data_IF_142419289927
#
_entry.id   IF_142419289927
#
_cell.length_a   1.000
_cell.length_b   1.000
_cell.length_c   1.000
_cell.angle_alpha   90.00
_cell.angle_beta   90.00
_cell.angle_gamma   90.00
#
_symmetry.space_group_name_H-M   'P 1'
#
loop_
_entity.id
_entity.type
_entity.pdbx_description
1 polymer ?
#
# COMPACT_ATOMS: atom_id res chain seq x y z
N UNK A 1 -28.86 29.10 -6.84
CA UNK A 1 -28.35 30.16 -5.30
C UNK A 1 -27.41 28.83 -5.15
N UNK A 2 -28.32 27.96 -4.23
CA UNK A 2 -27.04 26.84 -3.47
C UNK A 2 -26.32 25.84 -3.73
N UNK A 3 -26.50 25.72 -5.40
CA UNK A 3 -25.41 25.04 -6.01
C UNK A 3 -24.02 25.87 -6.33
N UNK A 4 -24.33 27.28 -6.31
CA UNK A 4 -22.88 27.87 -6.91
C UNK A 4 -22.44 28.42 -5.50
N UNK A 5 -22.88 28.31 -4.32
CA UNK A 5 -22.96 28.42 -3.12
C UNK A 5 -21.55 27.36 -2.81
N UNK A 6 -21.88 26.06 -2.93
CA UNK A 6 -21.28 24.93 -3.08
C UNK A 6 -20.53 24.92 -3.49
N UNK A 7 -20.14 25.28 -4.74
CA UNK A 7 -19.25 25.69 -5.95
C UNK A 7 -18.04 26.37 -5.45
N UNK A 8 -17.98 27.41 -4.92
CA UNK A 8 -17.64 28.69 -4.30
C UNK A 8 -16.75 28.06 -3.14
N UNK A 9 -17.42 27.37 -2.33
CA UNK A 9 -16.57 26.99 -0.89
C UNK A 9 -16.10 25.52 -0.95
N UNK A 10 -16.22 25.24 -2.35
CA UNK A 10 -15.57 24.07 -2.52
C UNK A 10 -14.23 23.90 -3.34
N UNK A 11 -14.23 25.28 -4.15
CA UNK A 11 -13.15 25.63 -4.54
C UNK A 11 -12.37 26.49 -3.93
N UNK A 12 -12.41 27.37 -3.09
CA UNK A 12 -11.98 27.68 -1.78
C UNK A 12 -11.32 27.09 -1.14
N UNK A 13 -11.67 25.63 -0.60
CA UNK A 13 -11.38 24.37 0.08
C UNK A 13 -10.48 23.87 -0.56
N UNK A 14 -11.06 23.67 -2.20
CA UNK A 14 -9.32 23.44 -2.72
C UNK A 14 -8.71 24.03 -3.59
N UNK A 15 -8.57 25.75 -2.74
CA UNK A 15 -7.88 26.53 -3.29
C UNK A 15 -6.93 26.63 -1.95
N UNK A 16 -7.45 26.58 -0.97
CA UNK A 16 -6.59 26.68 0.77
C UNK A 16 -5.92 25.33 1.05
N UNK A 17 -6.55 24.37 0.25
CA UNK A 17 -5.89 23.20 0.20
C UNK A 17 -4.55 22.52 -0.40
N UNK A 18 -5.18 23.28 -1.77
CA UNK A 18 -3.30 23.82 -2.76
C UNK A 18 -2.54 24.44 -2.44
N UNK A 19 -2.66 25.90 -1.67
CA UNK A 19 -1.76 26.59 -1.80
C UNK A 19 -1.12 26.11 -0.33
N UNK A 20 -2.33 25.48 0.81
CA UNK A 20 -1.41 24.13 1.81
C UNK A 20 -0.63 23.50 1.26
N UNK A 21 -1.20 22.49 0.27
CA UNK A 21 -0.10 21.80 -0.45
C UNK A 21 0.71 21.60 -0.83
N UNK A 22 1.47 22.82 -1.55
CA UNK A 22 2.65 23.26 -1.56
C UNK A 22 3.62 23.80 -0.12
N UNK A 23 2.84 24.37 0.60
CA UNK A 23 3.40 24.24 2.09
C UNK A 23 3.43 23.12 3.05
N UNK A 24 2.41 22.27 2.76
CA UNK A 24 2.42 21.32 3.15
C UNK A 24 3.18 19.87 2.60
N UNK A 25 3.46 20.44 1.34
CA UNK A 25 4.94 19.22 0.20
C UNK A 25 6.17 19.71 1.05
N UNK A 26 6.34 21.20 1.37
CA UNK A 26 7.63 22.23 2.08
C UNK A 26 7.52 21.91 3.34
N UNK A 27 6.82 21.11 4.11
CA UNK A 27 6.24 21.09 5.90
C UNK A 27 6.81 19.83 5.80
N UNK A 28 6.28 18.50 4.87
CA UNK A 28 6.34 16.96 5.06
C UNK A 28 7.80 16.51 4.82
N UNK A 29 8.16 17.20 3.38
CA UNK A 29 9.43 17.10 3.10
C UNK A 29 10.61 17.68 4.36
N UNK A 30 10.12 19.05 4.46
CA UNK A 30 11.16 19.72 5.95
C UNK A 30 11.04 18.52 7.49
N UNK A 31 9.68 18.14 7.66
CA UNK A 31 9.37 16.94 8.36
C UNK A 31 10.26 15.72 8.10
N UNK A 32 10.10 15.41 7.41
CA UNK A 32 10.82 14.04 6.67
C UNK A 32 11.93 14.40 6.45
N UNK A 33 12.46 15.33 5.93
CA UNK A 33 13.93 15.81 6.10
C UNK A 33 14.99 15.87 7.77
N UNK A 34 13.77 17.09 8.81
CA UNK A 34 14.09 16.91 9.98
C UNK A 34 13.96 15.59 11.01
N UNK A 35 13.28 14.61 10.55
CA UNK A 35 13.21 13.24 10.92
C UNK A 35 14.52 12.43 10.47
N UNK A 36 14.92 12.25 9.23
CA UNK A 36 16.13 12.14 8.64
C UNK A 36 17.26 13.02 9.32
N UNK A 37 17.41 14.09 9.26
CA UNK A 37 18.31 14.22 10.35
C UNK A 37 18.70 14.17 11.53
N UNK A 38 17.56 14.03 12.26
CA UNK A 38 17.30 13.67 13.74
C UNK A 38 17.96 12.21 14.35
N UNK A 39 17.96 11.44 12.88
CA UNK A 39 18.64 10.17 13.44
C UNK A 39 19.85 10.19 13.67
N UNK A 40 20.54 9.71 14.85
CA UNK A 40 21.82 9.78 15.63
C UNK A 40 22.95 8.92 14.77
N UNK A 41 22.36 7.96 13.78
CA UNK A 41 23.30 7.43 12.88
C UNK A 41 23.36 8.16 11.43
N UNK A 42 24.85 8.65 11.40
CA UNK A 42 25.52 9.27 10.18
C UNK A 42 25.60 8.46 8.92
N UNK A 43 25.95 7.23 9.08
CA UNK A 43 26.03 6.40 7.79
C UNK A 43 24.73 6.24 6.84
N UNK A 44 23.18 5.77 8.02
CA UNK A 44 21.90 5.51 7.39
C UNK A 44 21.45 6.80 7.08
N UNK A 45 21.55 7.88 7.40
CA UNK A 45 21.24 9.19 7.14
C UNK A 45 21.51 9.48 5.76
N UNK A 46 22.77 9.79 5.43
CA UNK A 46 23.63 9.47 4.24
C UNK A 46 23.32 8.50 3.54
N UNK A 47 23.09 7.43 3.66
CA UNK A 47 22.64 6.50 2.95
C UNK A 47 21.00 6.56 2.10
N UNK A 48 20.22 7.11 3.27
CA UNK A 48 18.72 7.25 2.52
C UNK A 48 18.51 8.50 1.94
N UNK A 49 19.46 9.82 2.41
CA UNK A 49 19.80 11.27 1.07
C UNK A 49 19.76 10.71 -0.54
N UNK A 50 21.16 9.90 -0.01
CA UNK A 50 21.66 9.73 -1.81
C UNK A 50 20.67 8.57 -2.17
N UNK A 51 20.07 7.64 -1.77
CA UNK A 51 19.20 6.38 -2.41
C UNK A 51 17.76 8.05 -2.75
N UNK A 52 17.77 8.45 -2.21
CA UNK A 52 15.90 9.48 -2.41
C UNK A 52 16.60 10.60 -3.45
N UNK A 53 17.65 10.98 -3.13
CA UNK A 53 18.28 12.47 -4.07
C UNK A 53 18.54 12.03 -5.55
N UNK A 54 19.17 10.66 -5.17
CA UNK A 54 19.46 10.09 -6.97
C UNK A 54 18.31 9.02 -7.58
N UNK A 55 17.08 9.18 -7.09
CA UNK A 55 15.60 8.40 -7.23
C UNK A 55 15.52 10.04 -7.92
N UNK A 56 15.35 11.16 -7.41
CA UNK A 56 14.42 12.42 -7.45
C UNK A 56 15.27 12.73 -8.77
N UNK A 57 16.77 12.95 -8.44
CA UNK A 57 17.59 13.44 -9.82
C UNK A 57 17.25 12.49 -10.99
N UNK A 58 17.08 11.26 -10.55
CA UNK A 58 16.87 10.52 -12.05
C UNK A 58 15.47 11.08 -12.98
N UNK A 59 15.10 11.07 -11.95
CA UNK A 59 13.30 11.60 -12.82
C UNK A 59 13.20 13.14 -13.36
N UNK A 60 14.06 14.34 -12.24
CA UNK A 60 14.39 15.10 -13.03
C UNK A 60 14.94 15.65 -14.11
N UNK A 61 16.38 14.38 -14.30
CA UNK A 61 17.10 14.15 -15.39
C UNK A 61 16.20 13.76 -16.80
N UNK A 62 15.31 12.66 -16.43
CA UNK A 62 14.01 12.26 -17.20
C UNK A 62 13.15 13.38 -18.38
N UNK A 63 12.91 14.21 -17.02
CA UNK A 63 11.71 14.97 -17.71
C UNK A 63 12.51 16.48 -18.37
N UNK A 64 13.81 16.60 -18.02
CA UNK A 64 14.26 17.64 -18.65
C UNK A 64 14.57 16.97 -20.34
N UNK A 65 15.08 15.63 -19.92
CA UNK A 65 15.31 14.86 -21.30
C UNK A 65 14.41 14.96 -22.24
N UNK A 66 13.48 14.96 -22.35
CA UNK A 66 12.14 14.40 -22.99
C UNK A 66 11.62 15.83 -23.39
N UNK A 67 11.78 16.65 -22.44
CA UNK A 67 11.21 18.30 -23.49
C UNK A 67 12.43 18.85 -23.97
N UNK A 68 13.80 18.50 -23.76
CA UNK A 68 15.08 19.08 -25.10
C UNK A 68 14.35 18.21 -25.98
N UNK A 69 14.64 16.46 -26.12
CA UNK A 69 13.90 15.96 -27.20
C UNK A 69 12.64 16.16 -28.10
N UNK A 70 11.24 16.97 -27.35
CA UNK A 70 10.35 17.61 -28.03
C UNK A 70 9.81 18.74 -27.20
N UNK A 71 10.96 19.95 -28.06
CA UNK A 71 10.34 20.71 -27.65
C UNK A 71 8.89 20.95 -27.79
N UNK A 72 7.89 22.03 -27.14
CA UNK A 72 6.81 22.34 -27.35
C UNK A 72 6.80 23.71 -28.60
N UNK A 73 6.12 23.36 -29.75
CA UNK A 73 6.16 24.08 -30.81
C UNK A 73 6.30 25.38 -30.40
N UNK A 74 5.67 26.17 -29.78
CA UNK A 74 5.01 27.37 -29.11
C UNK A 74 6.33 28.13 -27.82
N UNK A 75 7.26 27.71 -27.11
CA UNK A 75 7.62 28.28 -25.96
C UNK A 75 9.06 29.06 -26.31
N UNK A 76 8.74 30.25 -26.21
CA UNK A 76 9.76 31.44 -26.02
C UNK A 76 10.88 31.11 -25.00
N UNK A 77 12.24 31.22 -25.14
CA UNK A 77 13.10 30.74 -24.51
C UNK A 77 13.32 31.30 -23.14
N UNK A 78 12.76 30.43 -21.71
CA UNK A 78 13.42 30.53 -19.98
C UNK A 78 14.79 30.71 -19.85
N UNK A 79 15.75 31.12 -19.43
CA UNK A 79 16.67 31.26 -19.06
C UNK A 79 16.74 30.94 -17.76
N UNK A 80 17.06 29.83 -17.52
CA UNK A 80 17.18 29.00 -16.04
C UNK A 80 18.89 29.51 -15.77
N UNK A 81 18.44 30.25 -14.63
CA UNK A 81 19.78 30.96 -14.01
C UNK A 81 20.17 29.99 -12.91
N UNK A 82 21.25 29.65 -12.59
CA UNK A 82 22.19 29.30 -11.59
C UNK A 82 21.63 29.38 -9.78
N UNK A 83 21.89 27.71 -9.81
CA UNK A 83 21.92 27.48 -8.17
C UNK A 83 22.87 27.95 -6.82
N UNK A 84 22.40 28.06 -5.82
CA UNK A 84 23.70 28.49 -4.80
C UNK A 84 24.06 27.34 -4.26
N UNK A 85 25.19 27.37 -3.86
CA UNK A 85 26.37 26.58 -3.27
C UNK A 85 26.15 27.07 -1.65
N UNK A 86 25.83 26.03 -0.79
CA UNK A 86 25.87 26.24 0.69
C UNK A 86 26.59 25.17 1.29
N UNK A 87 27.19 26.38 2.27
CA UNK A 87 28.27 26.05 3.22
C UNK A 87 27.94 25.33 4.66
N UNK A 88 28.47 24.03 4.72
CA UNK A 88 28.04 23.48 6.18
C UNK A 88 29.35 23.80 7.32
N UNK A 89 28.73 24.56 8.52
CA UNK A 89 29.07 24.54 9.61
C UNK A 89 29.08 23.37 10.78
N UNK A 90 30.40 22.81 11.11
CA UNK A 90 30.44 21.59 12.76
C UNK A 90 30.02 22.31 13.48
N UNK A 91 29.31 21.38 14.47
CA UNK A 91 29.12 21.28 16.06
C UNK A 91 29.65 20.21 16.59
N UNK A 92 30.06 20.11 17.90
CA UNK A 92 30.42 18.54 18.37
C UNK A 92 29.36 18.47 19.76
N UNK A 93 29.56 17.03 19.76
CA UNK A 93 28.05 16.30 20.64
C UNK A 93 29.20 16.47 22.11
N UNK A 94 28.62 16.09 23.46
CA UNK A 94 28.81 15.13 24.06
C UNK A 94 28.80 14.11 25.09
N UNK A 95 29.46 13.41 25.35
CA UNK A 95 28.90 11.70 25.76
C UNK A 95 28.23 11.08 26.88
N UNK A 96 27.52 10.58 26.49
CA UNK A 96 26.37 9.95 27.47
C UNK A 96 26.71 8.80 28.26
N UNK A 97 26.84 8.51 30.11
CA UNK A 97 27.28 7.40 30.68
C UNK A 97 25.66 6.40 30.84
N UNK A 98 26.16 5.65 30.73
CA UNK A 98 24.74 4.30 31.21
C UNK A 98 24.67 4.35 33.37
N UNK A 99 23.35 3.69 33.31
CA UNK A 99 22.59 3.72 34.37
C UNK A 99 21.85 2.48 34.26
N UNK A 100 22.22 0.82 34.51
CA UNK A 100 20.95 -0.12 34.75
C UNK A 100 20.44 -0.04 36.02
N UNK A 101 19.06 -0.10 36.46
CA UNK A 101 18.54 -0.58 37.68
C UNK A 101 17.73 -1.49 37.50
N UNK A 102 17.49 -2.68 37.90
CA UNK A 102 16.55 -4.00 38.02
C UNK A 102 14.99 -3.57 38.46
N UNK A 103 14.29 -4.01 38.03
CA UNK A 103 12.73 -4.02 38.48
C UNK A 103 12.35 -5.32 39.46
N UNK A 104 11.61 -5.20 40.26
CA UNK A 104 10.95 -6.33 40.81
C UNK A 104 10.28 -7.32 40.31
N UNK A 105 9.72 -8.69 40.53
CA UNK A 105 8.77 -9.58 39.92
C UNK A 105 7.81 -9.24 40.81
N UNK A 106 6.62 -9.23 40.08
CA UNK A 106 5.23 -9.08 40.39
C UNK A 106 4.26 -10.25 40.75
N UNK A 107 3.62 -10.84 41.71
CA UNK A 107 2.85 -12.14 41.87
C UNK A 107 1.79 -12.01 41.37
N UNK A 108 1.84 -13.41 40.51
CA UNK A 108 0.30 -14.00 39.51
C UNK A 108 -0.77 -14.06 40.41
N UNK A 109 -1.90 -13.44 40.08
CA UNK A 109 -3.55 -13.84 40.90
C UNK A 109 -3.82 -15.01 39.94
N UNK A 110 -4.88 -15.71 40.48
CA UNK A 110 -5.34 -16.96 40.22
C UNK A 110 -6.79 -16.92 39.75
N UNK A 111 -7.72 -15.30 39.63
CA UNK A 111 -8.54 -15.42 38.86
C UNK A 111 -8.46 -15.57 37.86
N UNK A 112 -8.06 -15.75 36.76
CA UNK A 112 -7.44 -16.36 35.37
C UNK A 112 -8.69 -17.20 34.27
N UNK A 113 -9.22 -18.01 35.13
CA UNK A 113 -9.58 -19.37 34.03
C UNK A 113 -10.93 -18.83 33.53
N UNK A 114 -11.82 -18.38 34.10
CA UNK A 114 -13.13 -18.27 33.25
C UNK A 114 -13.33 -16.91 32.58
N UNK A 115 -12.59 -16.03 32.25
CA UNK A 115 -12.44 -15.18 31.40
C UNK A 115 -11.74 -15.52 29.87
N UNK A 116 -11.73 -16.27 29.96
CA UNK A 116 -10.78 -16.87 28.47
C UNK A 116 -11.93 -17.70 27.37
N UNK A 117 -12.61 -18.57 28.39
CA UNK A 117 -13.45 -19.06 27.23
C UNK A 117 -14.13 -18.47 26.67
N UNK A 118 -15.10 -16.96 27.52
CA UNK A 118 -15.71 -15.93 26.22
C UNK A 118 -14.83 -14.99 25.25
N UNK A 119 -14.02 -14.85 25.83
CA UNK A 119 -13.44 -14.02 25.01
C UNK A 119 -12.43 -14.78 23.79
N UNK A 120 -12.08 -16.51 23.72
CA UNK A 120 -11.89 -17.30 22.97
C UNK A 120 -13.01 -17.36 21.77
N UNK A 121 -14.81 -17.52 22.56
CA UNK A 121 -15.61 -17.87 21.57
C UNK A 121 -16.17 -16.54 20.98
N UNK A 122 -15.43 -15.06 21.46
CA UNK A 122 -16.06 -13.96 20.50
C UNK A 122 -14.95 -14.00 19.44
N UNK A 123 -13.80 -14.53 19.97
CA UNK A 123 -12.81 -14.18 18.86
C UNK A 123 -13.32 -15.31 17.79
N UNK A 124 -13.55 -16.81 17.73
CA UNK A 124 -13.95 -17.39 17.33
C UNK A 124 -15.02 -17.04 15.98
N UNK A 125 -15.88 -16.30 16.52
CA UNK A 125 -17.44 -15.84 16.08
C UNK A 125 -16.64 -14.55 14.97
N UNK A 126 -15.75 -13.62 15.81
CA UNK A 126 -15.22 -12.62 14.55
C UNK A 126 -14.48 -12.69 13.64
N UNK A 127 -13.50 -14.08 13.63
CA UNK A 127 -13.16 -14.67 12.37
C UNK A 127 -13.70 -16.00 11.64
N UNK A 128 -14.63 -15.85 11.86
CA UNK A 128 -15.54 -16.77 10.96
C UNK A 128 -16.75 -15.72 10.82
N UNK A 129 -17.02 -14.17 10.63
CA UNK A 129 -17.68 -13.55 10.37
C UNK A 129 -16.76 -12.73 9.33
N UNK A 130 -15.59 -12.17 9.72
CA UNK A 130 -14.56 -11.94 9.13
C UNK A 130 -14.37 -12.64 7.66
N UNK A 131 -14.35 -14.12 7.60
CA UNK A 131 -14.18 -15.08 6.53
C UNK A 131 -15.32 -15.01 5.51
N UNK A 132 -16.32 -14.83 6.15
CA UNK A 132 -17.92 -14.72 5.80
C UNK A 132 -17.88 -13.77 4.77
N UNK A 133 -17.92 -12.70 5.43
CA UNK A 133 -17.61 -11.12 4.96
C UNK A 133 -17.00 -11.47 3.29
N UNK A 134 -15.71 -11.55 3.55
CA UNK A 134 -15.01 -11.28 2.67
C UNK A 134 -14.98 -13.02 1.64
N UNK A 135 -15.24 -14.01 1.84
CA UNK A 135 -16.10 -14.53 0.85
C UNK A 135 -17.27 -14.18 0.03
N UNK A 136 -18.11 -13.27 0.58
CA UNK A 136 -19.36 -12.34 0.06
C UNK A 136 -18.91 -11.38 -0.81
N UNK A 137 -17.69 -10.56 -0.68
CA UNK A 137 -17.05 -9.75 -1.32
C UNK A 137 -16.56 -10.15 -2.60
N UNK A 138 -15.82 -11.62 -2.42
CA UNK A 138 -14.91 -12.55 -3.41
C UNK A 138 -16.18 -12.83 -4.57
N UNK A 139 -17.38 -13.41 -3.70
CA UNK A 139 -18.49 -13.98 -4.85
C UNK A 139 -19.62 -12.60 -5.36
N UNK A 140 -19.74 -11.48 -4.66
CA UNK A 140 -19.84 -10.14 -5.23
C UNK A 140 -18.82 -9.68 -6.74
N UNK A 141 -17.64 -9.68 -6.43
CA UNK A 141 -17.15 -9.38 -7.27
C UNK A 141 -17.31 -10.55 -9.04
N UNK A 142 -17.49 -11.91 -8.75
CA UNK A 142 -18.20 -12.66 -9.71
C UNK A 142 -19.40 -12.40 -9.70
N UNK A 143 -20.05 -11.48 -9.24
CA UNK A 143 -21.61 -11.02 -10.09
C UNK A 143 -21.48 -9.83 -10.65
N UNK A 144 -20.49 -9.55 -10.71
CA UNK A 144 -20.13 -8.22 -11.95
C UNK A 144 -20.97 -8.94 -13.67
N UNK A 145 -22.05 -8.39 -13.91
CA UNK A 145 -22.92 -8.89 -14.73
C UNK A 145 -21.98 -7.98 -16.29
N UNK A 146 -21.24 -8.85 -16.66
CA UNK A 146 -20.91 -8.72 -17.83
C UNK A 146 -22.06 -8.17 -18.74
N UNK A 147 -22.23 -6.98 -19.26
CA UNK A 147 -23.41 -7.24 -20.26
C UNK A 147 -22.76 -7.41 -21.46
N UNK A 148 -23.44 -8.34 -22.40
CA UNK A 148 -22.77 -8.87 -23.83
C UNK A 148 -22.21 -7.92 -24.68
N UNK A 149 -21.53 -7.10 -25.15
CA UNK A 149 -21.40 -6.10 -26.05
C UNK A 149 -22.41 -5.97 -26.74
N UNK A 150 -23.15 -4.89 -27.00
CA UNK A 150 -24.18 -4.94 -28.24
C UNK A 150 -24.15 -5.06 -29.59
N UNK A 151 -23.97 -6.22 -30.37
CA UNK A 151 -23.96 -6.68 -31.78
C UNK A 151 -24.64 -5.31 -32.22
N UNK A 152 -24.11 -4.51 -32.43
CA UNK A 152 -24.38 -2.84 -33.31
C UNK A 152 -23.54 -3.50 -34.96
N UNK A 153 -24.93 -3.78 -35.72
CA UNK A 153 -24.30 -4.32 -37.00
C UNK A 153 -23.20 -4.60 -37.41
N UNK A 154 -23.92 -6.35 -37.40
CA UNK A 154 -23.15 -7.16 -38.87
C UNK A 154 -24.09 -6.67 -39.57
N UNK A 155 -23.68 -6.32 -40.57
CA UNK A 155 -24.05 -6.14 -42.04
C UNK A 155 -23.53 -7.24 -42.55
N UNK A 156 -24.96 -8.21 -43.40
CA UNK A 156 -24.91 -9.17 -43.82
C UNK A 156 -23.87 -9.40 -45.07
N UNK A 157 -22.81 -9.98 -44.39
CA UNK A 157 -21.61 -10.12 -45.81
C UNK A 157 -22.56 -11.64 -46.80
N UNK A 158 -22.92 -11.83 -47.51
CA UNK A 158 -22.96 -12.60 -48.31
C UNK A 158 -23.32 -14.14 -47.94
N UNK A 159 -23.54 -14.89 -47.81
CA UNK A 159 -23.70 -16.14 -47.33
C UNK A 159 -23.08 -16.81 -48.03
N UNK A 160 -22.46 -16.80 -49.33
CA UNK A 160 -21.57 -17.79 -49.82
C UNK A 160 -19.95 -17.54 -49.53
N UNK A 161 -19.81 -16.03 -49.14
CA UNK A 161 -18.10 -15.52 -48.75
C UNK A 161 -18.11 -16.59 -47.31
N UNK A 162 -18.75 -16.17 -46.42
CA UNK A 162 -18.76 -17.22 -44.96
C UNK A 162 -19.05 -18.37 -45.06
N UNK A 163 -19.47 -19.40 -46.32
CA UNK A 163 -19.26 -20.99 -46.34
C UNK A 163 -17.72 -21.17 -47.16
N UNK A 164 -17.63 -20.49 -47.56
CA UNK A 164 -16.04 -20.86 -48.16
C UNK A 164 -14.94 -20.24 -47.28
N UNK A 165 -15.00 -19.18 -46.36
CA UNK A 165 -14.16 -19.51 -45.17
C UNK A 165 -14.23 -20.31 -44.24
N UNK A 166 -14.82 -20.70 -44.11
CA UNK A 166 -15.55 -22.05 -43.10
C UNK A 166 -15.04 -23.23 -43.49
N UNK A 167 -14.88 -23.52 -44.72
CA UNK A 167 -14.37 -24.52 -45.22
C UNK A 167 -12.95 -24.73 -45.66
N UNK A 168 -12.58 -23.56 -45.79
CA UNK A 168 -10.98 -22.90 -46.11
C UNK A 168 -9.96 -23.42 -44.55
N UNK A 169 -11.11 -22.84 -43.23
CA UNK A 169 -10.71 -22.95 -41.83
C UNK A 169 -10.69 -23.91 -41.56
N UNK A 170 -11.25 -24.68 -41.89
CA UNK A 170 -12.18 -26.07 -41.03
C UNK A 170 -11.28 -27.19 -41.08
N UNK A 171 -9.93 -27.41 -41.36
CA UNK A 171 -8.51 -27.63 -40.49
C UNK A 171 -7.39 -27.46 -40.40
N UNK A 172 -7.67 -26.27 -39.59
CA UNK A 172 -6.54 -25.75 -38.62
C UNK A 172 -7.04 -27.00 -37.46
N UNK A 173 -5.62 -27.26 -37.13
CA UNK A 173 -5.30 -27.60 -35.50
C UNK A 173 -6.01 -27.03 -34.20
N UNK A 174 -7.45 -26.98 -34.28
CA UNK A 174 -8.39 -26.41 -33.05
C UNK A 174 -8.24 -27.21 -32.12
N UNK A 175 -7.85 -28.09 -31.24
CA UNK A 175 -7.04 -28.55 -30.48
C UNK A 175 -6.06 -27.63 -29.71
N UNK A 176 -5.03 -27.11 -30.45
CA UNK A 176 -3.84 -26.31 -29.76
C UNK A 176 -4.28 -25.19 -28.87
N UNK A 177 -4.79 -24.57 -29.45
CA UNK A 177 -5.22 -22.99 -29.46
C UNK A 177 -6.28 -23.72 -28.06
N UNK A 178 -7.34 -23.99 -28.14
CA UNK A 178 -7.86 -24.81 -26.93
C UNK A 178 -7.58 -25.49 -25.94
N UNK A 179 -6.16 -26.05 -25.92
CA UNK A 179 -5.66 -26.30 -24.96
C UNK A 179 -5.07 -25.49 -24.00
N UNK A 180 -4.07 -24.28 -25.34
CA UNK A 180 -3.46 -23.21 -24.52
C UNK A 180 -4.14 -22.13 -24.00
N UNK A 181 -5.29 -21.80 -24.10
CA UNK A 181 -6.05 -21.05 -23.43
C UNK A 181 -6.89 -21.98 -22.27
N UNK A 182 -6.79 -23.01 -22.16
CA UNK A 182 -7.31 -23.28 -20.79
C UNK A 182 -6.33 -24.05 -20.15
N UNK A 183 -4.94 -24.26 -20.21
CA UNK A 183 -3.69 -23.77 -19.68
C UNK A 183 -3.67 -22.24 -19.00
N UNK A 184 -3.51 -21.46 -19.91
CA UNK A 184 -3.65 -20.05 -19.03
C UNK A 184 -4.97 -19.59 -18.10
N UNK A 185 -5.97 -20.06 -18.30
CA UNK A 185 -7.14 -20.09 -17.01
C UNK A 185 -6.52 -20.75 -16.12
N UNK A 186 -6.46 -21.64 -16.18
CA UNK A 186 -6.39 -22.87 -15.16
C UNK A 186 -5.06 -22.03 -13.90
N UNK A 187 -3.86 -21.41 -14.92
CA UNK A 187 -2.61 -20.56 -14.18
C UNK A 187 -2.98 -19.37 -13.85
N UNK A 188 -4.22 -18.97 -13.82
CA UNK A 188 -4.76 -17.54 -13.74
C UNK A 188 -5.12 -17.49 -12.30
N UNK A 189 -6.43 -18.59 -12.21
CA UNK A 189 -6.80 -19.48 -11.07
C UNK A 189 -6.11 -19.95 -9.98
N UNK A 190 -5.04 -20.07 -10.02
CA UNK A 190 -3.78 -20.22 -8.76
C UNK A 190 -3.22 -19.09 -8.77
N UNK A 191 -3.10 -18.08 -9.63
CA UNK A 191 -2.00 -17.20 -9.55
C UNK A 191 -3.31 -16.16 -8.37
N UNK A 192 -4.40 -16.24 -8.95
CA UNK A 192 -5.30 -15.21 -7.97
C UNK A 192 -5.54 -16.16 -6.52
N UNK A 193 -5.85 -17.01 -6.35
CA UNK A 193 -5.71 -18.16 -5.17
C UNK A 193 -4.88 -17.61 -4.03
N UNK A 194 -3.79 -18.01 -4.89
CA UNK A 194 -2.10 -17.32 -4.03
C UNK A 194 -2.28 -16.34 -3.28
N UNK A 195 -3.07 -15.06 -4.47
CA UNK A 195 -2.91 -13.79 -4.15
C UNK A 195 -4.02 -13.41 -2.56
N UNK A 196 -5.04 -13.96 -2.41
CA UNK A 196 -6.06 -14.58 -1.61
C UNK A 196 -5.55 -15.02 -0.36
N UNK A 197 -5.14 -15.84 -0.33
CA UNK A 197 -4.33 -16.87 0.42
C UNK A 197 -3.12 -15.94 1.28
N UNK A 198 -1.94 -15.22 0.50
CA UNK A 198 -1.25 -14.50 0.77
C UNK A 198 -1.50 -13.40 1.74
N UNK A 199 -2.42 -12.67 1.37
CA UNK A 199 -2.60 -11.86 1.86
C UNK A 199 -4.01 -11.60 2.94
N UNK A 200 -4.28 -12.48 3.28
CA UNK A 200 -4.89 -12.94 4.52
C UNK A 200 -4.73 -13.86 5.22
N UNK A 201 -3.64 -14.32 5.20
CA UNK A 201 -2.45 -15.28 5.99
C UNK A 201 -1.93 -14.23 6.93
N UNK A 202 -1.65 -12.85 6.60
CA UNK A 202 -1.19 -12.39 7.43
C UNK A 202 -1.68 -11.78 8.82
N UNK A 203 -2.34 -11.03 8.60
CA UNK A 203 -3.49 -10.22 9.38
C UNK A 203 -3.91 -11.62 10.15
N UNK A 204 -4.82 -13.06 9.90
CA UNK A 204 -5.21 -14.10 10.52
C UNK A 204 -3.96 -14.56 11.41
N UNK A 205 -3.24 -14.34 11.34
CA UNK A 205 -1.64 -14.62 11.75
C UNK A 205 -1.67 -13.73 13.16
N UNK A 206 -1.21 -12.51 12.93
CA UNK A 206 -1.65 -11.41 13.60
C UNK A 206 -2.60 -11.02 14.81
N UNK A 207 -3.94 -11.79 14.08
CA UNK A 207 -5.01 -11.48 14.88
C UNK A 207 -5.12 -12.71 16.23
N UNK A 208 -4.32 -14.11 15.35
CA UNK A 208 -4.10 -14.67 16.32
C UNK A 208 -3.09 -14.56 17.26
N UNK A 209 -1.80 -14.35 17.06
CA UNK A 209 -0.67 -13.96 17.59
C UNK A 209 -0.84 -12.67 18.67
N UNK A 210 -2.04 -12.14 19.21
CA UNK A 210 -2.14 -10.90 19.62
C UNK A 210 -2.99 -11.20 20.68
N UNK A 211 -4.56 -12.61 20.29
CA UNK A 211 -5.72 -12.29 20.60
C UNK A 211 -5.51 -14.20 21.26
N UNK A 212 -4.68 -14.90 20.95
CA UNK A 212 -4.71 -15.77 20.99
C UNK A 212 -3.90 -16.64 22.55
N UNK A 213 -4.50 -17.24 23.33
CA UNK A 213 -3.61 -18.24 24.70
C UNK A 213 -2.33 -18.74 24.18
N UNK A 214 -1.43 -17.90 24.16
CA UNK A 214 0.17 -18.53 23.77
C UNK A 214 1.38 -17.42 24.21
N UNK A 215 2.68 -17.82 24.69
CA UNK A 215 3.02 -16.69 24.85
C UNK A 215 3.42 -15.32 23.92
N UNK A 216 3.14 -13.98 24.76
CA UNK A 216 2.98 -12.68 23.84
C UNK A 216 1.76 -12.79 23.55
N UNK A 217 0.52 -13.12 23.62
CA UNK A 217 -0.63 -13.21 23.31
C UNK A 217 -1.61 -12.86 24.45
N UNK A 218 -3.00 -12.62 24.00
CA UNK A 218 -3.83 -12.94 25.59
C UNK A 218 -3.95 -11.27 25.51
N UNK A 219 -3.68 -10.59 24.70
CA UNK A 219 -4.41 -9.03 24.57
C UNK A 219 -5.68 -9.01 24.19
N UNK A 220 -6.43 -7.97 25.05
CA UNK A 220 -8.09 -8.10 25.27
C UNK A 220 -8.30 -7.01 23.79
N UNK A 221 -9.17 -7.73 22.96
CA UNK A 221 -9.81 -6.84 21.74
C UNK A 221 -10.26 -5.48 22.36
N UNK A 222 -10.41 -5.08 23.59
CA UNK A 222 -10.88 -3.67 23.99
C UNK A 222 -9.69 -2.69 24.09
N UNK A 223 -8.71 -3.71 24.29
CA UNK A 223 -7.31 -3.09 24.23
C UNK A 223 -6.43 -1.81 23.13
N UNK A 224 -7.08 -0.76 22.99
CA UNK A 224 -6.62 0.02 22.02
C UNK A 224 -5.37 -0.16 20.92
N UNK A 225 -4.10 -1.06 21.45
CA UNK A 225 -3.01 -1.35 21.23
C UNK A 225 -3.30 -2.51 20.33
N UNK A 226 -4.19 -3.23 20.60
CA UNK A 226 -4.22 -4.38 20.08
C UNK A 226 -5.00 -4.30 18.30
N UNK A 227 -5.71 -3.15 18.01
CA UNK A 227 -5.77 -2.47 17.05
C UNK A 227 -4.88 -2.18 16.38
N UNK A 228 -3.82 -1.44 16.42
CA UNK A 228 -2.67 -1.32 16.16
C UNK A 228 -1.80 -2.41 14.71
N UNK A 229 -1.96 -3.67 15.17
CA UNK A 229 -1.15 -4.37 14.16
C UNK A 229 -1.99 -5.41 13.90
N UNK A 230 -3.13 -4.91 14.37
CA UNK A 230 -4.24 -5.80 13.63
C UNK A 230 -4.34 -5.12 12.43
N UNK A 231 -4.83 -3.55 12.28
CA UNK A 231 -5.53 -3.04 11.18
C UNK A 231 -3.99 -2.74 10.43
N UNK A 232 -3.06 -2.40 10.93
CA UNK A 232 -1.67 -2.25 9.80
C UNK A 232 -1.52 -3.39 9.21
N UNK A 233 -1.68 -4.75 9.67
CA UNK A 233 -1.50 -6.03 8.66
C UNK A 233 -2.93 -6.21 7.77
N UNK A 234 -4.00 -5.49 8.19
CA UNK A 234 -5.19 -5.54 7.10
C UNK A 234 -4.37 -4.99 6.06
N UNK A 235 -4.35 -3.24 6.34
CA UNK A 235 -3.56 -2.38 5.65
C UNK A 235 -2.84 -2.78 4.55
N UNK A 236 -1.74 -3.45 4.67
CA UNK A 236 -0.62 -3.47 4.33
C UNK A 236 0.00 -4.76 3.56
N UNK A 237 -0.04 -5.96 3.97
CA UNK A 237 0.18 -7.10 3.87
C UNK A 237 -1.41 -7.73 3.06
N UNK A 238 -2.36 -7.22 3.38
CA UNK A 238 -3.61 -7.86 3.09
C UNK A 238 -4.21 -6.35 1.90
N UNK A 239 -4.39 -5.21 2.05
CA UNK A 239 -5.56 -4.86 1.45
C UNK A 239 -4.81 -3.66 0.45
N UNK A 240 -3.51 -3.59 0.34
CA UNK A 240 -2.12 -3.46 -0.33
C UNK A 240 -2.05 -4.35 -1.35
N UNK A 241 -1.95 -5.75 -1.31
CA UNK A 241 -1.42 -6.54 -1.90
C UNK A 241 -2.75 -6.93 -2.83
N UNK A 242 -4.06 -6.64 -2.05
CA UNK A 242 -5.70 -7.08 -3.01
C UNK A 242 -5.82 -5.59 -4.06
N UNK A 243 -4.91 -4.97 -3.81
CA UNK A 243 -5.22 -3.76 -4.56
C UNK A 243 -4.65 -3.94 -5.80
N UNK A 244 -3.08 -4.49 -5.73
CA UNK A 244 -1.96 -4.72 -6.72
C UNK A 244 -3.19 -5.97 -7.81
N UNK A 245 -3.51 -6.93 -6.78
CA UNK A 245 -4.26 -7.82 -7.91
C UNK A 245 -4.95 -7.00 -8.54
N UNK A 246 -6.08 -6.04 -8.75
CA UNK A 246 -6.88 -5.61 -9.47
C UNK A 246 -5.88 -5.16 -10.12
N UNK A 247 -4.99 -5.13 -10.77
CA UNK A 247 -4.24 -5.04 -11.76
C UNK A 247 -3.54 -6.20 -12.74
N UNK A 248 -3.48 -7.21 -12.17
CA UNK A 248 -3.11 -8.72 -12.63
C UNK A 248 -4.12 -9.65 -12.94
N UNK A 249 -5.31 -9.73 -12.26
CA UNK A 249 -6.30 -10.38 -12.90
C UNK A 249 -6.88 -9.98 -14.07
N UNK A 250 -7.10 -11.41 -14.75
CA UNK A 250 -7.72 -11.17 -16.30
C UNK A 250 -9.59 -11.26 -15.99
N UNK A 251 -9.69 -11.66 -14.89
CA UNK A 251 -11.14 -11.34 -14.51
C UNK A 251 -11.87 -9.93 -15.05
N UNK A 252 -11.23 -8.79 -14.74
CA UNK A 252 -11.58 -7.52 -15.13
C UNK A 252 -11.15 -7.56 -16.52
N UNK A 253 -11.47 -7.25 -17.30
CA UNK A 253 -10.96 -6.75 -18.32
C UNK A 253 -10.77 -5.61 -18.75
N UNK A 254 -11.99 -4.79 -18.41
CA UNK A 254 -12.38 -3.89 -18.30
C UNK A 254 -11.10 -2.81 -17.69
N UNK A 255 -10.07 -1.56 -18.31
CA UNK A 255 -9.09 -0.85 -17.91
C UNK A 255 -9.71 0.15 -16.97
N UNK A 256 -11.02 0.99 -17.18
CA UNK A 256 -11.45 1.29 -16.14
C UNK A 256 -11.73 0.88 -14.92
N UNK A 257 -12.41 -0.11 -14.88
CA UNK A 257 -13.17 -0.92 -13.47
C UNK A 257 -11.68 -1.31 -12.97
N UNK A 258 -10.60 -1.88 -13.42
CA UNK A 258 -9.35 -2.12 -12.83
C UNK A 258 -9.13 -0.87 -12.10
N UNK A 259 -8.91 0.50 -12.51
CA UNK A 259 -8.47 1.72 -12.10
C UNK A 259 -9.41 2.12 -10.67
N UNK A 260 -10.67 1.65 -11.13
CA UNK A 260 -11.72 2.16 -10.06
C UNK A 260 -11.44 1.46 -8.92
N UNK A 261 -11.17 -0.26 -9.14
CA UNK A 261 -11.20 -1.28 -7.76
C UNK A 261 -9.70 -0.67 -7.08
N UNK A 262 -8.69 -0.83 -8.06
CA UNK A 262 -7.75 -0.28 -7.93
C UNK A 262 -7.62 0.95 -6.57
N UNK A 263 -8.24 1.97 -6.99
CA UNK A 263 -8.64 3.04 -6.37
C UNK A 263 -9.21 2.88 -4.78
N UNK A 264 -10.26 2.40 -4.95
CA UNK A 264 -10.96 2.00 -3.60
C UNK A 264 -10.76 1.32 -3.02
N UNK A 265 -9.71 -0.02 -3.01
CA UNK A 265 -9.06 -0.92 -2.23
C UNK A 265 -7.81 0.02 -1.31
N UNK A 266 -7.50 0.75 -2.16
CA UNK A 266 -6.33 1.75 -1.45
C UNK A 266 -6.48 2.53 -0.88
N UNK A 267 -7.60 3.56 -1.25
CA UNK A 267 -8.30 4.60 -0.15
C UNK A 267 -8.26 3.79 1.23
N UNK A 268 -9.28 2.69 0.99
CA UNK A 268 -9.35 1.78 1.96
C UNK A 268 -8.36 1.15 3.10
N UNK A 269 -7.25 0.69 2.49
CA UNK A 269 -5.75 0.62 2.70
C UNK A 269 -5.38 1.94 3.62
N UNK A 270 -5.39 2.78 3.33
CA UNK A 270 -5.39 3.82 3.80
C UNK A 270 -5.68 4.86 4.74
N UNK A 271 -7.07 4.84 4.82
CA UNK A 271 -8.29 4.85 6.08
C UNK A 271 -7.83 3.54 7.00
N UNK A 272 -8.07 2.23 7.09
CA UNK A 272 -7.39 1.28 7.96
C UNK A 272 -5.85 1.42 8.61
N UNK A 273 -5.16 2.19 7.55
CA UNK A 273 -3.58 2.28 8.23
C UNK A 273 -4.10 3.82 9.16
N UNK A 274 -4.84 4.49 8.80
CA UNK A 274 -4.67 5.57 9.69
C UNK A 274 -5.48 5.19 11.14
N UNK A 275 -6.47 4.73 10.70
CA UNK A 275 -7.51 4.13 12.04
C UNK A 275 -5.88 3.01 12.96
N UNK A 276 -5.30 2.15 12.28
CA UNK A 276 -3.90 1.66 13.33
C UNK A 276 -3.45 2.74 13.80
N UNK A 277 -3.33 3.77 13.38
CA UNK A 277 -2.31 4.91 13.78
C UNK A 277 -2.90 5.32 14.79
N UNK A 278 -4.35 5.67 14.90
CA UNK A 278 -4.98 6.34 15.79
C UNK A 278 -5.18 5.47 17.08
N UNK A 279 -5.34 4.17 16.45
CA UNK A 279 -5.11 3.01 18.14
C UNK A 279 -4.11 2.78 18.60
N UNK A 280 -2.50 3.45 18.25
CA UNK A 280 -1.41 3.50 18.68
C UNK A 280 -1.72 4.29 19.53
N UNK A 281 -2.00 5.61 18.82
CA UNK A 281 -1.77 6.76 19.41
C UNK A 281 -2.37 6.97 20.58
N UNK A 282 -3.73 6.79 20.75
CA UNK A 282 -4.39 6.39 21.98
C UNK A 282 -3.93 5.70 23.20
N UNK A 283 -3.83 4.44 22.59
CA UNK A 283 -2.68 3.37 23.68
C UNK A 283 -1.58 4.06 24.28
N UNK A 284 -0.98 4.62 23.67
CA UNK A 284 0.42 5.72 24.14
C UNK A 284 -0.08 7.23 24.95
N UNK A 285 -1.37 7.80 24.28
CA UNK A 285 -1.28 8.90 24.77
C UNK A 285 -1.39 8.86 26.72
N UNK A 286 -1.54 8.15 27.45
CA UNK A 286 -1.00 7.96 28.92
C UNK A 286 0.01 8.25 29.51
N UNK A 287 1.00 7.31 28.50
CA UNK A 287 2.50 7.01 28.90
C UNK A 287 3.45 7.94 28.20
N UNK A 288 2.78 8.86 27.56
CA UNK A 288 3.08 10.07 26.43
C UNK A 288 4.56 9.15 25.68
N UNK A 289 4.56 8.10 25.38
CA UNK A 289 5.15 7.11 24.51
C UNK A 289 5.90 7.70 22.85
N UNK A 290 6.11 8.57 22.29
CA UNK A 290 6.27 8.54 21.44
C UNK A 290 7.57 8.76 20.39
N UNK A 291 7.84 8.55 18.36
CA UNK A 291 8.89 7.90 18.34
C UNK A 291 9.78 7.13 19.06
N UNK A 292 9.33 6.14 19.43
CA UNK A 292 10.30 5.53 20.89
C UNK A 292 10.93 6.11 21.99
N UNK A 293 10.78 7.52 22.29
CA UNK A 293 11.08 8.22 23.60
C UNK A 293 9.77 8.48 24.44
N UNK A 294 9.74 8.08 25.94
CA UNK A 294 9.19 8.29 26.88
C UNK A 294 9.48 9.42 27.68
N UNK A 295 8.23 10.80 27.39
CA UNK A 295 8.65 11.96 27.50
C UNK A 295 7.78 12.13 29.24
N UNK A 296 7.74 10.80 29.95
CA UNK A 296 7.44 10.97 31.24
C UNK A 296 8.60 10.31 31.94
N UNK A 297 9.26 9.81 31.26
CA UNK A 297 10.67 9.08 32.09
C UNK A 297 12.13 9.63 31.34
N UNK A 298 11.83 10.28 30.13
CA UNK A 298 12.75 10.69 29.44
C UNK A 298 14.12 9.91 29.29
N UNK A 299 13.72 8.53 28.86
CA UNK A 299 14.10 7.20 28.43
C UNK A 299 13.45 6.61 26.77
N UNK A 300 14.57 6.33 26.18
CA UNK A 300 14.65 5.95 24.87
C UNK A 300 13.80 4.04 25.24
N UNK A 301 13.36 3.80 24.41
CA UNK A 301 12.89 2.36 24.50
C UNK A 301 13.94 1.52 23.64
N UNK A 302 13.36 0.08 23.78
CA UNK A 302 14.67 -0.76 22.96
C UNK A 302 14.86 -0.66 21.41
N UNK A 303 15.91 -0.17 20.77
CA UNK A 303 16.03 -0.13 19.30
C UNK A 303 15.34 -0.68 18.10
N UNK A 304 14.92 -1.77 18.66
CA UNK A 304 14.15 -2.82 17.55
C UNK A 304 13.08 -1.41 17.67
N UNK A 305 12.11 -0.78 18.68
CA UNK A 305 11.09 0.08 18.85
C UNK A 305 11.12 1.08 18.34
N UNK A 306 12.04 1.66 18.42
CA UNK A 306 12.63 3.16 18.03
C UNK A 306 12.38 3.22 16.50
N UNK A 307 13.34 1.85 15.99
CA UNK A 307 13.65 1.37 14.55
C UNK A 307 12.30 1.62 13.61
N UNK A 308 11.17 0.90 14.74
CA UNK A 308 9.94 0.54 13.86
C UNK A 308 8.72 1.83 14.08
N UNK A 309 9.34 2.47 14.77
CA UNK A 309 8.39 3.81 14.96
C UNK A 309 8.92 4.90 13.49
N UNK A 310 9.75 5.10 13.41
CA UNK A 310 10.54 5.53 12.46
C UNK A 310 10.00 5.28 11.31
N UNK A 311 10.34 3.85 10.80
CA UNK A 311 9.59 3.10 9.62
C UNK A 311 8.27 3.35 9.36
N UNK A 312 7.59 2.92 10.91
CA UNK A 312 6.06 3.39 10.75
C UNK A 312 5.84 4.86 10.30
N UNK A 313 6.08 5.50 10.85
CA UNK A 313 6.12 7.12 10.55
C UNK A 313 6.43 7.28 9.37
N UNK A 314 7.38 7.38 8.77
CA UNK A 314 7.27 7.23 7.26
C UNK A 314 6.85 6.52 6.76
N UNK A 315 6.39 5.15 6.60
CA UNK A 315 5.41 4.28 5.65
C UNK A 315 3.98 5.34 5.77
N UNK A 316 3.45 5.74 6.77
CA UNK A 316 2.04 6.72 6.84
C UNK A 316 2.59 7.91 6.22
N UNK A 317 3.33 8.66 6.32
CA UNK A 317 3.80 9.71 5.58
C UNK A 317 3.58 9.74 3.96
N UNK A 318 4.27 8.01 3.17
CA UNK A 318 4.45 7.79 1.90
C UNK A 318 2.75 7.40 1.52
N UNK A 319 1.88 6.72 2.26
CA UNK A 319 0.97 6.26 2.24
C UNK A 319 -0.33 7.42 2.05
N UNK A 320 0.13 8.56 3.01
CA UNK A 320 -0.93 9.74 2.51
C UNK A 320 -0.55 10.79 1.36
N UNK A 321 0.66 10.62 1.09
CA UNK A 321 1.63 11.38 -0.07
C UNK A 321 0.98 10.05 -1.68
N UNK A 322 0.89 9.28 -1.33
CA UNK A 322 0.61 8.14 -2.57
C UNK A 322 -0.55 8.22 -2.42
N UNK A 323 -1.24 8.27 -1.43
CA UNK A 323 -2.93 8.86 -1.94
C UNK A 323 -3.44 9.56 -2.98
N UNK A 324 -2.67 11.12 -2.59
CA UNK A 324 -3.26 11.96 -2.77
C UNK A 324 -2.57 12.00 -4.02
N UNK A 325 -1.48 11.29 -4.72
CA UNK A 325 -0.78 11.33 -5.61
C UNK A 325 -1.76 10.69 -6.72
N UNK A 326 -2.78 9.57 -6.40
CA UNK A 326 -3.45 8.54 -6.53
C UNK A 326 -4.49 9.01 -7.04
N UNK A 327 -5.13 10.24 -6.33
CA UNK A 327 -6.48 10.73 -6.39
C UNK A 327 -6.23 11.89 -8.04
N UNK A 328 -4.93 12.44 -7.84
CA UNK A 328 -4.46 13.67 -8.96
C UNK A 328 -4.34 12.99 -10.14
N UNK A 329 -4.02 11.54 -10.23
CA UNK A 329 -3.49 11.17 -11.35
C UNK A 329 -4.71 10.20 -11.85
N UNK A 330 -6.14 9.82 -11.00
CA UNK A 330 -7.08 9.87 -11.76
C UNK A 330 -7.92 10.63 -12.29
N UNK A 331 -7.89 11.89 -11.54
CA UNK A 331 -8.25 13.28 -12.10
C UNK A 331 -7.96 14.03 -13.68
N UNK A 332 -6.36 13.52 -13.93
CA UNK A 332 -5.59 13.76 -14.69
C UNK A 332 -5.97 12.86 -16.15
N UNK A 333 -6.05 11.93 -15.81
CA UNK A 333 -6.61 10.44 -16.94
C UNK A 333 -7.68 10.35 -17.05
N UNK A 334 -8.75 11.31 -16.39
CA UNK A 334 -10.26 11.35 -17.10
C UNK A 334 -9.64 12.51 -17.98
N UNK A 335 -8.49 13.54 -18.59
CA UNK A 335 -8.58 14.34 -19.25
C UNK A 335 -7.56 14.25 -20.49
N UNK A 336 -7.31 12.20 -20.41
CA UNK A 336 -6.43 11.98 -20.95
C UNK A 336 -4.67 12.46 -20.56
N UNK A 337 -4.63 13.37 -19.58
CA UNK A 337 -3.21 13.12 -19.15
C UNK A 337 -2.49 12.52 -18.62
N UNK A 338 -1.16 11.42 -19.14
CA UNK A 338 -0.32 11.04 -18.39
C UNK A 338 0.71 11.92 -17.06
N UNK A 339 -0.06 11.64 -15.83
CA UNK A 339 1.32 12.00 -14.94
C UNK A 339 1.40 10.52 -14.32
N UNK A 340 2.36 11.08 -13.11
CA UNK A 340 2.92 10.30 -11.86
C UNK A 340 3.25 8.66 -12.22
N UNK A 341 4.26 8.63 -13.23
CA UNK A 341 4.54 7.43 -14.09
C UNK A 341 5.12 6.61 -12.47
N UNK A 342 5.99 7.39 -11.89
CA UNK A 342 6.51 7.12 -10.10
C UNK A 342 5.57 6.41 -9.09
N UNK A 343 4.07 6.73 -9.13
CA UNK A 343 3.55 6.61 -8.73
C UNK A 343 3.29 4.32 -8.34
N UNK A 344 3.25 3.88 -9.73
CA UNK A 344 3.44 2.40 -9.37
C UNK A 344 4.50 1.95 -8.60
N UNK A 345 5.90 2.56 -8.61
CA UNK A 345 7.15 2.43 -8.64
C UNK A 345 6.94 2.86 -6.57
N UNK A 346 6.31 4.09 -6.17
CA UNK A 346 6.22 4.10 -4.50
C UNK A 346 5.36 3.79 -4.34
N UNK A 347 4.18 3.04 -4.47
CA UNK A 347 3.45 1.88 -4.14
C UNK A 347 3.93 0.49 -3.68
N UNK A 348 5.36 -0.02 -4.77
CA UNK A 348 5.44 -1.05 -4.37
C UNK A 348 7.21 -1.07 -3.32
N UNK A 349 7.68 0.48 -2.95
CA UNK A 349 8.68 1.02 -2.21
C UNK A 349 7.91 0.51 -0.83
N UNK A 350 6.57 1.23 -0.69
CA UNK A 350 5.47 1.09 0.36
C UNK A 350 5.63 -0.18 1.53
N UNK A 351 4.80 -0.69 0.04
CA UNK A 351 4.83 -2.42 -0.12
C UNK A 351 6.31 -3.24 1.26
N UNK A 352 7.45 -3.07 0.46
CA UNK A 352 8.34 -3.51 0.61
C UNK A 352 8.85 -2.63 2.41
N UNK A 353 8.61 -1.66 2.47
CA UNK A 353 9.12 -0.77 3.88
C UNK A 353 8.37 -1.22 4.98
N UNK A 354 7.01 -1.96 4.57
CA UNK A 354 5.77 -2.71 5.43
C UNK A 354 6.48 -3.48 5.53
N UNK A 355 6.82 -5.05 4.91
CA UNK A 355 7.19 -5.85 5.16
C UNK A 355 8.35 -5.91 6.21
N UNK A 356 9.49 -5.21 6.19
CA UNK A 356 10.40 -4.47 6.75
C UNK A 356 10.15 -4.58 8.13
N UNK A 357 9.04 -3.73 8.35
CA UNK A 357 8.53 -3.06 9.38
C UNK A 357 8.29 -4.03 10.52
N UNK A 358 7.10 -4.85 10.06
CA UNK A 358 6.43 -6.07 10.03
C UNK A 358 7.51 -7.46 11.05
N UNK A 359 8.34 -7.24 9.97
CA UNK A 359 9.90 -8.14 10.55
C UNK A 359 10.52 -7.39 12.03
N UNK A 360 10.81 -5.82 12.07
CA UNK A 360 11.40 -5.13 13.06
C UNK A 360 10.06 -5.64 14.44
N UNK A 361 9.10 -5.57 13.95
CA UNK A 361 8.03 -6.06 14.89
C UNK A 361 7.99 -7.67 15.55
N UNK A 362 8.80 -7.83 14.80
CA UNK A 362 8.54 -9.85 15.37
C UNK A 362 9.74 -9.92 16.22
N UNK A 363 11.29 -8.53 15.82
CA UNK A 363 12.12 -9.39 17.19
C UNK A 363 11.66 -8.33 18.51
N UNK A 364 10.91 -7.68 18.63
CA UNK A 364 10.50 -7.26 20.10
C UNK A 364 9.08 -7.51 20.73
N UNK A 365 8.09 -8.76 19.89
CA UNK A 365 7.09 -9.46 19.91
C UNK A 365 7.55 -10.85 20.94
N UNK A 366 6.46 -10.73 22.15
CA UNK A 366 6.88 -11.76 23.22
C UNK A 366 6.39 -13.25 22.62
N UNK A 367 6.12 -13.38 21.22
CA UNK A 367 6.13 -14.26 20.83
C UNK A 367 7.15 -15.49 20.54
N UNK A 368 6.84 -16.43 20.42
CA UNK A 368 7.35 -17.97 20.11
C UNK A 368 8.45 -17.77 18.76
N UNK A 369 10.08 -18.30 18.54
CA UNK A 369 10.57 -17.82 17.71
C UNK A 369 9.81 -18.53 16.65
N UNK A 370 9.20 -19.81 16.86
CA UNK A 370 8.70 -20.28 15.27
C UNK A 370 7.56 -19.78 14.68
N UNK A 371 6.83 -19.19 15.86
CA UNK A 371 5.66 -18.20 15.48
C UNK A 371 6.03 -16.82 14.60
N UNK A 372 7.12 -16.28 15.55
CA UNK A 372 7.86 -14.87 14.61
C UNK A 372 7.99 -15.40 12.92
N UNK A 373 8.44 -16.58 13.02
CA UNK A 373 9.21 -17.31 11.40
C UNK A 373 8.06 -17.35 10.71
N UNK A 374 7.19 -17.79 10.69
CA UNK A 374 6.25 -17.90 10.49
C UNK A 374 5.19 -16.83 10.17
N UNK A 375 4.75 -15.67 10.41
CA UNK A 375 4.57 -14.19 10.40
C UNK A 375 5.23 -13.59 9.50
N UNK A 376 7.22 -13.65 9.50
CA UNK A 376 7.87 -13.24 8.71
C UNK A 376 7.69 -13.74 7.42
N UNK A 377 7.64 -14.94 6.98
CA UNK A 377 7.74 -15.83 5.76
C UNK A 377 5.95 -15.65 5.41
N UNK A 378 5.32 -15.60 5.95
CA UNK A 378 4.02 -14.72 5.13
C UNK A 378 4.12 -13.53 5.02
N UNK A 379 4.72 -12.46 5.49
CA UNK A 379 4.59 -11.17 5.41
C UNK A 379 5.63 -10.83 4.16
N UNK A 380 6.49 -11.80 4.12
CA UNK A 380 7.37 -11.13 2.25
C UNK A 380 6.60 -12.16 1.66
N UNK A 381 5.94 -12.68 1.61
CA UNK A 381 5.47 -13.44 0.83
C UNK A 381 4.65 -12.94 0.24
N UNK A 382 3.21 -12.40 0.97
CA UNK A 382 2.55 -11.57 0.47
C UNK A 382 2.87 -10.44 -0.08
N UNK A 383 3.85 -9.80 0.00
CA UNK A 383 4.70 -9.03 -0.38
C UNK A 383 5.69 -9.18 -1.71
N UNK A 384 6.01 -10.23 -1.84
CA UNK A 384 6.86 -10.45 -3.03
C UNK A 384 6.08 -10.69 -3.90
N UNK A 385 4.49 -11.38 -3.57
CA UNK A 385 3.13 -11.63 -4.44
C UNK A 385 2.99 -10.13 -5.05
N UNK A 386 2.69 -9.32 -4.26
CA UNK A 386 2.34 -7.93 -4.66
C UNK A 386 3.16 -7.14 -5.39
N UNK A 387 4.59 -6.98 -5.34
CA UNK A 387 5.54 -6.13 -5.93
C UNK A 387 6.30 -7.15 -6.93
N UNK A 388 6.41 -8.56 -6.97
CA UNK A 388 6.96 -8.62 -8.23
C UNK A 388 6.02 -9.28 -9.28
N UNK A 389 4.89 -9.48 -9.02
CA UNK A 389 3.73 -9.88 -10.42
C UNK A 389 3.37 -8.99 -11.21
N UNK A 390 3.82 -9.42 -12.44
CA UNK A 390 3.91 -8.44 -13.50
C UNK A 390 2.32 -7.78 -13.75
N UNK A 391 2.48 -6.37 -13.81
CA UNK A 391 0.99 -6.36 -14.77
C UNK A 391 0.39 -7.11 -15.67
N UNK A 392 -1.25 -6.96 -15.79
CA UNK A 392 -1.44 -7.52 -17.11
C UNK A 392 -0.89 -7.33 -18.46
N UNK A 393 -0.63 -7.63 -19.63
CA UNK A 393 -0.13 -7.62 -20.77
C UNK A 393 -1.18 -6.46 -21.31
N UNK A 394 -0.65 -5.05 -21.88
CA UNK A 394 -1.62 -3.85 -22.60
C UNK A 394 -1.68 -4.89 -23.52
N UNK A 395 -2.82 -5.46 -23.84
CA UNK A 395 -3.29 -6.18 -24.80
C UNK A 395 -3.86 -4.62 -25.72
N UNK A 396 -3.39 -4.45 -26.77
CA UNK A 396 -3.10 -3.58 -28.10
C UNK A 396 -4.03 -2.60 -27.72
N UNK A 397 -4.26 -1.39 -27.14
CA UNK A 397 -4.89 -0.53 -27.38
C UNK A 397 -4.39 0.60 -28.38
N UNK A 398 -3.40 -0.20 -29.37
CA UNK A 398 -3.16 0.45 -30.62
C UNK A 398 -4.16 0.45 -31.92
N UNK A 399 -4.97 -0.31 -31.50
CA UNK A 399 -6.07 -0.71 -32.98
C UNK A 399 -7.10 0.02 -32.23
N UNK A 400 -7.69 0.67 -31.12
CA UNK A 400 -8.53 1.11 -30.95
C UNK A 400 -8.50 3.05 -30.99
N UNK A 401 -7.35 3.32 -31.20
CA UNK A 401 -6.28 4.85 -31.19
C UNK A 401 -6.72 5.35 -32.73
N UNK A 402 -6.72 3.99 -33.58
CA UNK A 402 -6.35 4.50 -35.11
C UNK A 402 -7.68 4.35 -35.96
N UNK A 403 -8.71 4.44 -34.85
CA UNK A 403 -10.33 4.60 -35.72
C UNK A 403 -10.90 5.50 -35.19
N UNK A 404 -10.30 6.45 -34.73
CA UNK A 404 -11.34 7.78 -34.00
C UNK A 404 -9.75 9.26 -35.05
#
# INVERSE_FOLDING_TARGET
MLGEVVNVAGGLVLTAFYYNFTAFEVYIMSLFWAGIISIPLYQVKISIIDVTFSLMLRETYRVTRVMETNPPQDSTPVLVSKLPRLHWLHVDEPESRSFQKAMPLMPRSRSRLQGTARQQQELRAFLAEACVTLLRLMSSVSFIRIHPPKQSGQELMSSSALRRDIEEKGKEPVSSERVLKNRLRSRMKLVNGLFFLAALLVPLAVIWGLLGDHPGGGLKLSAAFAWHPILMSIAFPCLMVLGRWAYVTDLIEEKGLRRTLHGSIMALAALVALGGYAAMFKAHWPIKQYFGYNFTTHEWTVPARVIHDLIGYSILALVLFQATIGMAKIVKLQNKIKSFTFHGTLGKVIMILSAVNILVACVFWKWTAGYKILVAVLAVAATALGVLTPSAPKHDEHVRDTMI
#
